data_IF_632851716449
#
_entry.id   IF_632851716449
#
_cell.length_a   1.000
_cell.length_b   1.000
_cell.length_c   1.000
_cell.angle_alpha   90.00
_cell.angle_beta   90.00
_cell.angle_gamma   90.00
#
_symmetry.space_group_name_H-M   'P 1'
#
loop_
_entity.id
_entity.type
_entity.pdbx_description
1 polymer ?
#
# COMPACT_ATOMS: atom_id res chain seq x y z
N UNK A 1 17.95 1.09 5.59
CA UNK A 1 16.79 1.77 6.69
C UNK A 1 16.22 1.06 7.12
N UNK A 2 14.86 -0.40 6.43
CA UNK A 2 15.02 -1.46 6.64
C UNK A 2 15.41 -2.31 7.77
N UNK A 3 16.43 -2.80 7.62
CA UNK A 3 18.04 -3.49 8.29
C UNK A 3 18.16 -2.91 9.74
N UNK A 4 18.44 -1.68 9.75
CA UNK A 4 18.63 -0.57 10.72
C UNK A 4 17.58 -0.33 11.70
N UNK A 5 16.35 -0.34 11.22
CA UNK A 5 15.46 -0.23 12.20
C UNK A 5 15.20 -1.78 12.63
N UNK A 6 15.51 -2.59 12.17
CA UNK A 6 15.20 -3.89 12.73
C UNK A 6 16.15 -4.33 13.81
N UNK A 7 17.65 -3.65 13.46
CA UNK A 7 18.60 -4.35 14.16
C UNK A 7 18.21 -2.95 15.58
N UNK A 8 17.94 -1.94 15.54
CA UNK A 8 17.30 -0.73 16.51
C UNK A 8 16.17 -1.21 17.20
N UNK A 9 15.71 -1.82 17.00
CA UNK A 9 14.05 -2.54 17.38
C UNK A 9 14.57 -3.57 18.86
N UNK A 10 15.30 -4.44 18.49
CA UNK A 10 16.31 -5.21 19.16
C UNK A 10 16.99 -4.66 19.94
N UNK A 11 18.10 -4.00 19.96
CA UNK A 11 19.23 -2.84 20.70
C UNK A 11 18.31 -1.55 21.46
N UNK A 12 17.52 -1.11 21.32
CA UNK A 12 16.92 -0.12 21.94
C UNK A 12 16.81 -0.01 23.38
N UNK A 13 16.36 -1.36 23.99
CA UNK A 13 16.06 -1.93 24.89
C UNK A 13 17.08 -1.99 26.12
N UNK A 14 17.94 -2.51 25.29
CA UNK A 14 19.07 -2.75 26.22
C UNK A 14 20.20 -1.29 26.44
N UNK A 15 20.03 -0.79 25.32
CA UNK A 15 20.87 0.20 25.22
C UNK A 15 20.06 1.36 26.29
N UNK A 16 18.58 1.50 26.11
CA UNK A 16 18.02 2.30 27.54
C UNK A 16 18.25 1.49 28.63
N UNK A 17 18.69 0.61 28.97
CA UNK A 17 18.69 -0.08 29.92
C UNK A 17 20.30 0.64 30.62
N UNK A 18 21.23 0.38 30.00
CA UNK A 18 22.89 0.65 29.79
C UNK A 18 23.25 2.25 30.14
N UNK A 19 22.46 3.07 29.40
CA UNK A 19 22.30 4.51 29.33
C UNK A 19 21.88 5.29 30.44
N UNK A 20 20.44 5.21 30.27
CA UNK A 20 19.85 5.45 30.95
C UNK A 20 20.13 6.22 32.78
N UNK A 21 21.12 5.28 33.40
CA UNK A 21 21.73 5.61 34.58
C UNK A 21 22.67 6.66 34.57
N UNK A 22 23.03 6.35 33.28
CA UNK A 22 24.59 7.56 33.27
C UNK A 22 23.88 9.05 32.64
N UNK A 23 22.61 9.31 32.25
CA UNK A 23 22.32 10.68 31.93
C UNK A 23 22.14 11.72 33.20
N UNK A 24 22.84 12.54 33.03
CA UNK A 24 22.72 13.83 34.05
C UNK A 24 21.79 14.62 33.63
N UNK A 25 21.46 15.35 34.38
CA UNK A 25 20.44 16.83 34.23
C UNK A 25 19.21 16.89 34.74
N UNK A 26 18.49 17.76 34.08
CA UNK A 26 16.98 18.15 34.21
C UNK A 26 16.18 16.79 33.48
N UNK A 27 14.74 16.55 33.25
CA UNK A 27 14.24 15.52 32.51
C UNK A 27 14.26 15.75 31.36
N UNK A 28 14.29 16.87 30.48
CA UNK A 28 14.29 17.54 29.51
C UNK A 28 15.75 17.85 28.98
N UNK A 29 16.64 17.71 29.62
CA UNK A 29 18.32 17.60 29.29
C UNK A 29 18.44 16.22 29.21
N UNK A 30 18.08 14.98 30.01
CA UNK A 30 18.34 13.66 29.90
C UNK A 30 17.66 12.87 28.42
N UNK A 31 16.20 13.70 28.29
CA UNK A 31 16.07 13.19 27.26
C UNK A 31 16.37 13.57 25.65
N UNK A 32 17.11 14.76 25.63
CA UNK A 32 17.72 15.74 24.55
C UNK A 32 19.13 14.58 24.34
N UNK A 33 19.35 14.38 25.41
CA UNK A 33 20.89 13.54 25.56
C UNK A 33 20.82 12.11 24.98
N UNK A 34 19.41 12.00 25.66
CA UNK A 34 19.01 10.47 24.80
C UNK A 34 18.65 10.41 23.16
N UNK A 35 17.96 11.15 23.01
CA UNK A 35 18.09 11.47 21.32
C UNK A 35 19.69 11.53 20.80
N UNK A 36 19.84 11.99 21.26
CA UNK A 36 21.63 12.44 20.61
C UNK A 36 22.32 10.97 20.56
N UNK A 37 21.86 10.04 22.02
CA UNK A 37 22.52 9.05 21.49
C UNK A 37 21.53 7.94 20.38
N UNK A 38 21.06 7.81 20.76
CA UNK A 38 20.04 6.70 19.96
C UNK A 38 20.20 7.66 18.30
N UNK A 39 20.35 8.35 18.00
CA UNK A 39 20.87 9.28 16.58
C UNK A 39 22.45 8.77 16.38
N UNK A 40 23.13 8.75 16.85
CA UNK A 40 24.45 8.45 16.60
C UNK A 40 24.43 6.73 16.62
N UNK A 41 23.99 6.25 17.70
CA UNK A 41 23.95 4.66 17.63
C UNK A 41 23.29 4.51 16.16
N UNK A 42 21.83 4.94 15.99
CA UNK A 42 21.45 4.86 14.57
C UNK A 42 22.21 5.14 13.11
N UNK A 43 22.78 6.05 13.24
CA UNK A 43 24.36 6.23 12.46
C UNK A 43 25.16 5.15 12.01
N UNK A 44 25.60 4.83 13.30
CA UNK A 44 26.50 3.65 13.45
C UNK A 44 25.95 2.42 12.39
N UNK A 45 25.08 2.05 13.28
CA UNK A 45 24.24 0.50 12.97
C UNK A 45 23.80 1.10 11.12
N UNK A 46 23.11 2.31 11.05
CA UNK A 46 22.82 2.40 9.63
C UNK A 46 24.71 2.22 8.58
N UNK A 47 25.51 2.54 9.52
CA UNK A 47 26.75 2.23 8.22
C UNK A 47 26.98 0.71 8.64
N UNK A 48 27.29 0.30 9.67
CA UNK A 48 27.54 -1.10 9.59
C UNK A 48 26.21 -2.28 8.30
N UNK A 49 25.24 -1.94 8.74
CA UNK A 49 24.36 -2.72 8.24
C UNK A 49 24.43 -2.31 6.52
N UNK A 50 24.81 -1.12 6.29
CA UNK A 50 24.60 -1.22 4.59
C UNK A 50 26.57 -1.82 4.26
N UNK A 51 27.36 -1.54 4.83
CA UNK A 51 28.09 -1.98 4.36
C UNK A 51 28.24 -3.85 4.49
N UNK A 52 27.88 -4.61 4.87
CA UNK A 52 26.93 -5.82 5.52
C UNK A 52 26.42 -6.59 4.30
N UNK A 53 25.38 -5.66 4.10
CA UNK A 53 24.66 -5.89 3.26
C UNK A 53 25.05 -6.01 1.66
N UNK A 54 26.01 -4.86 1.62
CA UNK A 54 26.74 -4.58 -0.03
C UNK A 54 27.68 -5.52 -0.08
N UNK A 55 28.09 -6.19 1.00
CA UNK A 55 29.35 -7.37 1.11
C UNK A 55 28.55 -8.80 0.51
N UNK A 56 27.18 -8.83 1.44
CA UNK A 56 26.56 -10.10 0.71
C UNK A 56 26.18 -9.75 -0.63
N UNK A 57 25.29 -8.92 -0.99
CA UNK A 57 25.03 -8.79 -2.53
C UNK A 57 25.71 -8.79 -3.52
N UNK A 58 27.33 -8.21 -3.50
CA UNK A 58 28.55 -8.42 -4.23
C UNK A 58 28.71 -10.39 -4.32
N UNK A 59 28.85 -10.21 -3.48
CA UNK A 59 28.82 -12.33 -3.20
C UNK A 59 27.96 -12.94 -3.75
N UNK A 60 25.86 -12.52 -4.25
CA UNK A 60 24.91 -13.26 -4.56
C UNK A 60 25.46 -12.78 -6.49
N UNK A 61 25.74 -11.49 -6.26
CA UNK A 61 25.97 -11.29 -7.82
C UNK A 61 26.89 -12.21 -8.35
N UNK A 62 27.92 -12.50 -7.90
CA UNK A 62 29.37 -13.12 -8.38
C UNK A 62 28.87 -14.44 -8.64
N UNK A 63 27.75 -15.00 -7.91
CA UNK A 63 27.39 -16.38 -8.01
C UNK A 63 26.23 -16.72 -8.75
N UNK A 64 25.86 -15.41 -9.64
CA UNK A 64 24.40 -15.49 -10.27
C UNK A 64 24.59 -16.41 -11.27
N UNK A 65 25.68 -15.53 -11.88
CA UNK A 65 25.78 -16.53 -13.71
C UNK A 65 25.54 -18.04 -13.61
N UNK A 66 26.67 -18.36 -12.23
CA UNK A 66 26.79 -19.87 -11.94
C UNK A 66 25.73 -20.77 -11.79
N UNK A 67 25.02 -19.66 -11.07
CA UNK A 67 23.68 -20.36 -10.10
C UNK A 67 22.27 -20.63 -11.07
N UNK A 68 22.44 -19.76 -12.23
CA UNK A 68 21.40 -19.27 -13.13
C UNK A 68 21.69 -20.58 -14.35
N UNK A 69 23.00 -21.08 -14.05
CA UNK A 69 23.40 -22.29 -15.15
C UNK A 69 22.94 -23.68 -14.55
N UNK A 70 23.22 -23.51 -13.29
CA UNK A 70 23.06 -24.77 -12.29
C UNK A 70 21.15 -24.51 -12.65
N UNK A 71 20.35 -24.12 -11.86
CA UNK A 71 19.12 -24.10 -12.50
C UNK A 71 18.67 -24.43 -13.89
N UNK A 72 19.17 -24.00 -14.82
CA UNK A 72 18.76 -24.52 -16.59
C UNK A 72 19.03 -25.66 -16.91
N UNK A 73 20.57 -26.59 -16.29
CA UNK A 73 20.56 -27.67 -16.36
C UNK A 73 19.64 -28.35 -15.77
N UNK A 74 19.74 -28.18 -14.36
CA UNK A 74 18.89 -29.18 -13.34
C UNK A 74 17.19 -29.06 -13.20
N UNK A 75 16.27 -27.92 -14.09
CA UNK A 75 15.35 -27.41 -13.88
C UNK A 75 14.40 -28.75 -13.55
N UNK A 76 14.18 -29.68 -14.33
CA UNK A 76 12.92 -30.71 -14.48
C UNK A 76 13.53 -31.40 -12.68
N UNK A 77 14.66 -31.43 -12.86
CA UNK A 77 15.33 -32.40 -11.19
C UNK A 77 14.35 -31.66 -10.21
N UNK A 78 14.54 -30.16 -9.82
CA UNK A 78 14.42 -29.29 -8.85
C UNK A 78 13.23 -28.94 -8.85
N UNK A 79 12.30 -28.80 -10.03
CA UNK A 79 10.57 -28.95 -9.80
C UNK A 79 10.04 -30.27 -9.19
N UNK A 80 10.59 -32.00 -9.66
CA UNK A 80 10.40 -32.98 -9.42
C UNK A 80 10.40 -32.88 -7.56
N UNK A 81 11.77 -32.49 -7.08
CA UNK A 81 11.89 -32.37 -6.05
C UNK A 81 11.35 -31.17 -5.18
N UNK A 82 11.08 -30.57 -5.69
CA UNK A 82 10.07 -29.05 -5.23
C UNK A 82 8.99 -30.01 -4.82
N UNK A 83 8.06 -30.48 -5.72
CA UNK A 83 6.73 -31.24 -5.91
C UNK A 83 7.08 -32.76 -4.71
N UNK A 84 7.82 -33.44 -5.06
CA UNK A 84 8.19 -34.28 -3.54
C UNK A 84 8.32 -33.78 -2.14
N UNK A 85 8.68 -32.54 -1.75
CA UNK A 85 8.77 -31.75 -0.76
C UNK A 85 7.50 -31.32 -0.35
N UNK A 86 6.65 -30.59 -1.26
CA UNK A 86 5.36 -29.82 -1.25
C UNK A 86 4.13 -31.20 -0.55
N UNK A 87 4.56 -31.85 -1.54
CA UNK A 87 3.32 -33.42 -1.12
C UNK A 87 3.76 -33.87 -0.21
N UNK A 88 4.96 -33.72 0.67
CA UNK A 88 5.19 -34.33 2.19
C UNK A 88 4.73 -33.36 2.96
N UNK A 89 5.03 -32.05 2.93
CA UNK A 89 4.44 -30.82 3.53
C UNK A 89 2.89 -30.72 4.01
N UNK A 90 2.32 -30.76 2.48
CA UNK A 90 0.86 -31.34 2.36
C UNK A 90 0.31 -32.52 2.99
N UNK A 91 0.52 -33.53 3.08
CA UNK A 91 -0.07 -34.72 4.08
C UNK A 91 0.30 -34.35 5.13
N UNK A 92 1.22 -34.15 5.70
CA UNK A 92 1.57 -33.53 7.43
C UNK A 92 0.59 -32.37 7.77
N UNK A 93 0.52 -30.80 6.79
CA UNK A 93 -0.61 -29.87 7.39
C UNK A 93 -1.47 -29.93 6.86
N UNK A 94 -2.08 -30.41 6.14
CA UNK A 94 -3.67 -30.13 4.90
C UNK A 94 -4.59 -30.98 5.94
N UNK A 95 -4.68 -31.90 6.65
CA UNK A 95 -5.66 -32.61 7.38
C UNK A 95 -5.86 -31.20 8.94
N UNK A 96 -4.63 -31.12 9.54
CA UNK A 96 -4.66 -30.09 10.33
C UNK A 96 -5.08 -28.51 9.97
N UNK A 97 -4.45 -28.04 9.03
CA UNK A 97 -5.39 -26.99 7.91
C UNK A 97 -6.85 -26.70 7.89
N UNK A 98 -7.10 -28.25 7.49
CA UNK A 98 -8.65 -28.08 6.77
C UNK A 98 -9.20 -27.85 7.60
N UNK A 99 -9.13 -28.85 9.32
CA UNK A 99 -10.21 -28.68 10.64
C UNK A 99 -9.97 -26.91 10.80
N UNK A 100 -8.94 -26.17 10.58
CA UNK A 100 -8.59 -25.27 11.43
C UNK A 100 -9.54 -24.29 10.52
N UNK A 101 -9.26 -24.36 9.43
CA UNK A 101 -9.74 -23.45 8.30
C UNK A 101 -12.18 -23.27 8.41
N UNK A 102 -12.08 -25.01 8.87
CA UNK A 102 -13.58 -25.35 8.69
C UNK A 102 -14.38 -24.95 10.18
N UNK A 103 -13.30 -24.87 11.53
CA UNK A 103 -14.04 -24.53 12.49
C UNK A 103 -13.41 -23.17 13.00
N UNK A 104 -12.77 -22.75 12.69
CA UNK A 104 -11.96 -21.46 13.23
C UNK A 104 -12.17 -20.21 12.46
N UNK A 105 -11.84 -20.26 10.47
CA UNK A 105 -12.16 -19.07 9.73
C UNK A 105 -13.49 -19.31 8.83
N UNK A 106 -13.88 -20.75 8.45
CA UNK A 106 -14.92 -20.17 8.14
C UNK A 106 -16.31 -19.79 7.94
N UNK A 107 -16.64 -19.88 9.74
CA UNK A 107 -18.16 -18.81 9.87
C UNK A 107 -17.82 -17.67 10.07
N UNK A 108 -16.57 -16.86 9.51
CA UNK A 108 -15.94 -15.32 10.04
C UNK A 108 -16.39 -15.12 8.50
N UNK A 109 -15.76 -15.63 7.49
CA UNK A 109 -15.42 -14.91 6.19
C UNK A 109 -16.76 -13.99 5.62
N UNK A 110 -17.95 -14.51 5.87
CA UNK A 110 -18.70 -13.41 5.58
C UNK A 110 -18.54 -12.22 6.34
N UNK A 111 -18.60 -12.30 7.58
CA UNK A 111 -18.93 -10.95 8.35
C UNK A 111 -17.37 -10.04 7.89
N UNK A 112 -16.46 -11.08 7.64
CA UNK A 112 -15.50 -9.73 7.53
C UNK A 112 -15.32 -9.34 5.90
N UNK A 113 -15.74 -9.89 5.23
CA UNK A 113 -16.77 -9.55 3.38
C UNK A 113 -17.10 -8.18 3.80
N UNK A 114 -18.52 -8.36 4.18
CA UNK A 114 -19.67 -7.75 4.66
C UNK A 114 -18.91 -6.33 5.32
N UNK A 115 -18.27 -6.22 6.42
CA UNK A 115 -17.31 -5.58 6.99
C UNK A 115 -16.38 -4.34 6.16
N UNK A 116 -15.48 -5.05 5.67
CA UNK A 116 -14.96 -4.40 4.11
C UNK A 116 -15.61 -4.26 3.34
N UNK A 117 -16.52 -4.80 2.82
CA UNK A 117 -17.47 -4.28 1.57
C UNK A 117 -18.16 -2.90 1.48
N UNK A 118 -19.03 -3.14 2.71
CA UNK A 118 -20.05 -1.96 2.93
C UNK A 118 -19.39 -0.30 3.00
N UNK A 119 -17.71 0.09 3.57
CA UNK A 119 -17.55 0.96 3.73
C UNK A 119 -17.00 0.98 2.05
N UNK A 120 -16.18 0.15 1.58
CA UNK A 120 -15.10 -0.01 0.61
C UNK A 120 -16.31 0.57 -0.57
N UNK A 121 -17.47 -0.18 -0.71
CA UNK A 121 -18.49 0.26 -1.63
C UNK A 121 -18.95 1.79 -1.63
N UNK A 122 -19.32 2.30 -0.37
CA UNK A 122 -19.89 3.65 -0.36
C UNK A 122 -18.62 4.73 -1.16
N UNK A 123 -17.26 4.29 -0.57
CA UNK A 123 -16.52 5.68 -0.90
C UNK A 123 -16.29 5.17 -2.51
N UNK A 124 -16.43 3.84 -3.39
CA UNK A 124 -16.35 3.85 -4.31
C UNK A 124 -17.62 5.00 -5.57
N UNK A 125 -18.68 4.64 -4.64
CA UNK A 125 -19.80 4.66 -4.82
C UNK A 125 -19.40 6.58 -5.22
N UNK A 126 -19.22 7.35 -4.00
CA UNK A 126 -18.79 8.61 -3.80
C UNK A 126 -17.74 9.02 -4.80
N UNK A 127 -16.24 8.15 -5.51
CA UNK A 127 -15.58 8.88 -6.12
C UNK A 127 -16.54 8.64 -7.80
N UNK A 128 -17.46 7.82 -7.99
CA UNK A 128 -18.47 7.51 -9.07
C UNK A 128 -19.13 8.92 -9.31
N UNK A 129 -20.18 9.79 -7.71
CA UNK A 129 -20.96 10.37 -7.60
C UNK A 129 -20.04 11.97 -7.78
N UNK A 130 -18.82 12.04 -7.31
CA UNK A 130 -18.04 13.33 -7.37
C UNK A 130 -17.05 13.03 -8.94
N UNK A 131 -16.79 12.15 -9.42
CA UNK A 131 -16.81 12.39 -11.23
C UNK A 131 -17.94 12.82 -11.86
N UNK A 132 -19.34 12.68 -11.72
CA UNK A 132 -20.27 13.00 -12.48
C UNK A 132 -20.82 13.81 -12.08
N UNK A 133 -20.44 14.65 -10.74
CA UNK A 133 -20.64 16.02 -10.71
C UNK A 133 -19.76 17.22 -11.08
N UNK A 134 -18.37 16.52 -11.47
CA UNK A 134 -17.32 17.66 -12.17
C UNK A 134 -17.82 17.54 -13.69
N UNK A 135 -18.13 16.40 -14.29
CA UNK A 135 -18.58 16.28 -15.74
C UNK A 135 -20.28 17.05 -15.90
N UNK A 136 -20.61 17.03 -14.87
CA UNK A 136 -22.15 17.96 -15.13
C UNK A 136 -21.88 18.97 -15.05
N UNK A 137 -20.97 20.06 -14.47
CA UNK A 137 -20.64 21.30 -14.20
C UNK A 137 -19.55 21.60 -15.33
N UNK A 138 -18.68 20.98 -16.05
CA UNK A 138 -18.29 20.79 -17.29
C UNK A 138 -19.47 20.70 -18.41
N UNK A 139 -20.69 20.19 -18.18
CA UNK A 139 -21.53 20.20 -19.35
C UNK A 139 -22.55 21.90 -19.10
N UNK A 140 -22.82 22.25 -17.77
CA UNK A 140 -23.47 23.45 -17.52
C UNK A 140 -22.47 24.45 -18.33
N UNK A 141 -21.63 24.47 -17.98
CA UNK A 141 -20.38 25.49 -17.93
C UNK A 141 -19.82 25.90 -19.87
N UNK A 142 -20.31 24.67 -20.20
CA UNK A 142 -19.87 24.69 -21.78
C UNK A 142 -21.16 25.55 -22.60
N UNK A 143 -22.56 25.25 -21.99
CA UNK A 143 -23.53 25.65 -22.70
C UNK A 143 -23.36 27.12 -22.14
N UNK A 144 -23.32 27.52 -21.25
CA UNK A 144 -23.28 28.97 -20.32
C UNK A 144 -21.90 29.92 -21.21
N UNK A 145 -21.26 29.40 -21.24
CA UNK A 145 -19.85 30.68 -21.51
C UNK A 145 -18.80 30.13 -22.84
N UNK A 146 -19.57 28.77 -23.74
CA UNK A 146 -19.56 28.91 -25.09
C UNK A 146 -18.03 28.44 -25.47
N UNK A 147 -17.12 28.81 -24.77
CA UNK A 147 -15.68 28.92 -25.18
C UNK A 147 -14.79 27.78 -24.93
N UNK A 148 -14.21 27.62 -26.31
CA UNK A 148 -13.49 26.30 -26.06
C UNK A 148 -12.43 26.08 -25.14
N UNK A 149 -11.90 27.52 -24.70
CA UNK A 149 -10.60 27.75 -24.25
C UNK A 149 -11.12 27.35 -22.27
N UNK A 150 -12.89 27.38 -22.32
CA UNK A 150 -13.41 27.28 -20.85
C UNK A 150 -13.45 25.83 -20.27
N UNK A 151 -13.64 24.74 -21.75
CA UNK A 151 -13.69 23.60 -21.99
C UNK A 151 -12.50 22.97 -21.49
N UNK A 152 -11.66 23.41 -22.08
CA UNK A 152 -10.56 23.00 -22.00
C UNK A 152 -9.84 23.18 -20.20
N UNK A 153 -9.90 24.13 -19.85
CA UNK A 153 -9.39 24.51 -18.78
C UNK A 153 -10.42 23.80 -17.33
N UNK A 154 -11.45 23.38 -17.43
CA UNK A 154 -12.05 22.38 -17.11
C UNK A 154 -11.65 21.13 -17.26
N UNK A 155 -11.25 20.67 -18.47
CA UNK A 155 -11.43 19.23 -18.59
C UNK A 155 -9.72 19.29 -17.91
N UNK A 156 -8.66 19.83 -17.55
CA UNK A 156 -7.67 20.00 -17.40
C UNK A 156 -8.00 20.27 -15.47
N UNK A 157 -8.93 20.60 -15.00
CA UNK A 157 -9.34 20.30 -13.44
C UNK A 157 -9.83 18.90 -12.71
N UNK A 158 -9.98 18.64 -14.13
CA UNK A 158 -11.25 16.70 -13.82
C UNK A 158 -9.69 15.94 -13.91
N UNK A 159 -8.76 16.20 -14.81
CA UNK A 159 -7.31 15.50 -14.89
C UNK A 159 -6.94 15.13 -13.86
N UNK A 160 -6.86 16.15 -13.51
CA UNK A 160 -5.76 16.34 -11.93
C UNK A 160 -6.79 15.84 -10.71
N UNK A 161 -8.16 15.50 -10.96
CA UNK A 161 -9.79 15.05 -9.98
C UNK A 161 -8.88 13.75 -8.55
N UNK A 162 -8.24 13.42 -9.59
CA UNK A 162 -7.58 12.14 -8.54
C UNK A 162 -6.83 12.23 -7.47
N UNK A 163 -6.21 13.54 -7.41
CA UNK A 163 -5.26 13.93 -6.51
C UNK A 163 -5.91 15.46 -6.21
N UNK A 164 -6.79 15.68 -6.22
CA UNK A 164 -7.51 16.94 -5.51
C UNK A 164 -7.92 16.56 -4.24
N UNK A 165 -7.22 17.53 -2.62
CA UNK A 165 -7.02 16.90 -1.42
C UNK A 165 -8.44 17.16 -0.95
N UNK A 166 -9.05 18.30 -1.29
CA UNK A 166 -10.33 18.83 -0.48
C UNK A 166 -11.33 17.31 -1.48
N UNK A 167 -11.89 17.63 -2.33
CA UNK A 167 -12.58 16.94 -2.99
C UNK A 167 -12.87 15.28 -3.24
N UNK A 168 -11.30 14.81 -3.06
CA UNK A 168 -11.22 13.24 -2.81
C UNK A 168 -11.28 12.75 -1.23
N UNK A 169 -11.44 13.89 -0.16
CA UNK A 169 -11.69 13.85 1.09
C UNK A 169 -13.15 12.88 1.28
N UNK A 170 -14.61 13.71 0.62
CA UNK A 170 -15.11 13.10 1.26
C UNK A 170 -15.59 11.39 0.59
N UNK A 171 -14.62 11.50 -0.37
CA UNK A 171 -14.46 9.86 -0.52
C UNK A 171 -13.68 8.73 0.23
N UNK A 172 -12.80 9.11 0.78
CA UNK A 172 -12.07 8.34 1.85
C UNK A 172 -12.47 8.12 3.06
N UNK A 173 -13.40 9.71 3.77
CA UNK A 173 -13.63 9.68 5.03
C UNK A 173 -14.92 8.25 4.92
N UNK A 174 -15.41 7.56 3.91
CA UNK A 174 -16.78 7.02 3.87
C UNK A 174 -15.57 5.29 3.98
N UNK A 175 -14.68 5.13 4.08
CA UNK A 175 -14.13 3.90 4.18
C UNK A 175 -13.31 4.02 5.77
N UNK A 176 -12.68 5.56 5.97
CA UNK A 176 -12.59 5.44 7.70
C UNK A 176 -13.29 4.74 8.66
N UNK A 177 -14.58 4.50 8.56
CA UNK A 177 -15.38 4.27 9.44
C UNK A 177 -15.34 2.07 9.16
N UNK A 178 -14.24 1.69 8.53
CA UNK A 178 -13.61 0.41 8.28
C UNK A 178 -13.25 -0.37 10.15
N UNK A 179 -13.67 -0.83 10.11
CA UNK A 179 -13.11 -1.54 11.69
C UNK A 179 -13.31 -3.54 11.37
N UNK A 180 -12.64 -4.34 12.11
CA UNK A 180 -12.10 -5.07 11.95
C UNK A 180 -11.68 -5.81 13.25
N UNK A 181 -12.56 -5.56 14.48
CA UNK A 181 -12.30 -5.29 16.12
C UNK A 181 -12.39 -6.72 16.49
N UNK A 182 -13.84 -7.18 15.59
CA UNK A 182 -13.95 -8.66 16.22
C UNK A 182 -13.24 -10.23 15.51
N UNK A 183 -12.57 -9.30 14.35
CA UNK A 183 -11.50 -10.29 13.49
C UNK A 183 -10.03 -9.92 14.44
N UNK A 184 -9.61 -9.11 14.90
CA UNK A 184 -8.50 -8.46 15.48
C UNK A 184 -8.42 -9.47 16.56
N UNK A 185 -8.81 -9.67 17.37
CA UNK A 185 -9.00 -10.01 18.88
C UNK A 185 -8.83 -11.82 18.46
N UNK A 186 -9.51 -12.23 17.23
CA UNK A 186 -9.54 -13.71 17.17
C UNK A 186 -8.17 -14.10 16.31
N UNK A 187 -7.92 -13.49 15.04
CA UNK A 187 -6.78 -13.91 13.98
C UNK A 187 -5.99 -13.27 14.10
N UNK A 188 -5.44 -12.32 15.16
CA UNK A 188 -3.94 -11.55 15.36
C UNK A 188 -3.91 -10.37 13.94
N UNK A 189 -5.05 -9.85 13.27
CA UNK A 189 -5.06 -9.46 11.84
C UNK A 189 -4.09 -7.89 12.14
N UNK A 190 -3.90 -7.48 11.30
CA UNK A 190 -3.02 -6.55 11.09
C UNK A 190 -4.16 -5.16 11.00
N UNK A 191 -3.57 -3.59 11.92
CA UNK A 191 -4.56 -3.07 11.72
C UNK A 191 -5.53 -2.29 10.77
N UNK A 192 -6.62 -2.61 10.96
CA UNK A 192 -7.81 -1.70 9.77
C UNK A 192 -7.34 -0.80 8.81
N UNK A 193 -6.44 0.11 8.79
CA UNK A 193 -5.52 1.22 8.88
C UNK A 193 -4.84 0.61 7.56
N UNK A 194 -4.93 -0.38 7.15
CA UNK A 194 -3.73 -1.21 5.79
C UNK A 194 -4.70 -1.13 4.83
N UNK A 195 -6.14 -1.70 5.71
CA UNK A 195 -7.00 -1.79 4.37
C UNK A 195 -8.17 -0.11 4.02
N UNK A 196 -8.09 0.34 4.98
CA UNK A 196 -8.13 1.89 4.55
C UNK A 196 -7.51 2.52 3.52
N UNK A 197 -6.31 2.61 3.88
CA UNK A 197 -5.06 3.21 3.04
C UNK A 197 -4.75 2.05 1.66
N UNK A 198 -5.13 0.86 1.77
CA UNK A 198 -5.39 0.64 0.17
C UNK A 198 -6.38 0.99 -0.50
N UNK A 199 -7.98 1.20 0.37
CA UNK A 199 -9.03 1.60 -0.32
C UNK A 199 -8.80 2.73 -1.62
N UNK A 200 -8.53 3.52 -0.53
CA UNK A 200 -7.91 5.23 -0.38
C UNK A 200 -6.92 5.36 -2.30
N UNK A 201 -6.06 4.09 -2.12
CA UNK A 201 -4.96 4.31 -3.11
C UNK A 201 -5.68 3.82 -4.24
N UNK A 202 -6.65 2.96 -4.21
CA UNK A 202 -7.43 2.29 -5.33
C UNK A 202 -8.86 3.02 -5.83
N UNK A 203 -9.38 3.95 -5.03
CA UNK A 203 -10.10 5.29 -5.40
C UNK A 203 -9.09 6.48 -6.06
N UNK A 204 -7.91 6.54 -6.01
CA UNK A 204 -7.15 7.32 -7.08
C UNK A 204 -6.95 7.08 -7.97
N UNK A 205 -6.76 5.44 -8.00
CA UNK A 205 -6.42 4.65 -9.21
C UNK A 205 -7.27 4.75 -10.32
N UNK A 206 -8.17 4.19 -9.79
CA UNK A 206 -9.81 4.43 -10.41
C UNK A 206 -10.03 5.66 -11.22
N UNK A 207 -10.10 6.23 -10.55
CA UNK A 207 -10.51 7.80 -10.75
C UNK A 207 -9.66 8.52 -11.81
N UNK A 208 -8.28 8.11 -11.68
CA UNK A 208 -7.28 8.40 -12.70
C UNK A 208 -7.39 7.91 -13.68
N UNK A 209 -7.44 6.82 -13.92
CA UNK A 209 -7.49 5.66 -14.73
C UNK A 209 -9.00 5.84 -15.88
N UNK A 210 -10.33 6.49 -15.25
CA UNK A 210 -11.08 6.89 -15.93
C UNK A 210 -11.22 7.64 -17.03
N UNK A 211 -10.01 9.22 -16.03
CA UNK A 211 -9.50 10.13 -16.99
C UNK A 211 -8.66 9.71 -18.81
N UNK A 212 -7.94 8.81 -18.02
CA UNK A 212 -6.72 8.17 -18.94
C UNK A 212 -7.37 7.32 -19.88
N UNK A 213 -8.55 6.69 -19.76
CA UNK A 213 -8.77 5.80 -20.54
C UNK A 213 -10.08 6.42 -22.21
N UNK A 214 -10.37 7.87 -21.20
CA UNK A 214 -11.08 9.03 -22.53
C UNK A 214 -9.99 9.71 -23.14
N UNK A 215 -9.04 9.65 -23.67
CA UNK A 215 -7.94 10.24 -24.39
C UNK A 215 -8.79 10.04 -25.84
N UNK A 216 -8.84 8.60 -25.79
CA UNK A 216 -9.51 8.49 -27.32
C UNK A 216 -10.56 9.25 -27.90
N UNK A 217 -11.20 9.40 -26.83
CA UNK A 217 -12.75 10.32 -26.95
C UNK A 217 -12.48 11.59 -26.57
N UNK A 218 -11.79 12.55 -26.38
CA UNK A 218 -10.64 13.78 -26.48
C UNK A 218 -10.73 14.13 -27.62
N UNK A 219 -10.20 13.18 -28.69
CA UNK A 219 -10.45 13.33 -30.15
C UNK A 219 -11.43 13.30 -30.34
N UNK A 220 -12.13 13.04 -30.50
CA UNK A 220 -13.90 12.99 -30.82
C UNK A 220 -14.60 13.99 -30.07
N UNK A 221 -14.60 14.56 -29.09
CA UNK A 221 -14.94 15.56 -28.47
C UNK A 221 -14.78 17.05 -29.16
N UNK A 222 -13.49 16.68 -29.41
CA UNK A 222 -12.68 18.12 -30.16
C UNK A 222 -13.40 18.02 -32.13
N UNK A 223 -13.52 16.87 -32.29
CA UNK A 223 -13.54 16.83 -33.73
C UNK A 223 -15.21 17.31 -34.07
N UNK A 224 -16.34 16.75 -32.53
CA UNK A 224 -17.73 16.39 -33.06
C UNK A 224 -17.83 17.99 -33.09
N UNK A 225 -17.11 19.05 -32.13
CA UNK A 225 -17.30 20.81 -32.16
C UNK A 225 -16.62 21.32 -33.65
N UNK A 226 -15.88 20.44 -34.26
CA UNK A 226 -15.66 21.25 -35.43
C UNK A 226 -16.44 20.77 -36.68
N UNK A 227 -17.21 20.10 -36.53
CA UNK A 227 -18.22 19.71 -37.50
C UNK A 227 -19.94 20.83 -37.45
N UNK A 228 -19.78 21.39 -36.55
CA UNK A 228 -21.27 22.31 -36.08
C UNK A 228 -20.57 23.79 -36.37
N UNK A 229 -20.10 24.13 -37.81
CA UNK A 229 -19.36 25.31 -38.20
C UNK A 229 -20.24 25.34 -39.72
#
# INVERSE_FOLDING_TARGET
MVLSNLVMEDLLPELRELISPRLKGKPHERLRAWMQVRDAVYSLVQGQCQTHYEAVVQKCEAADSSLEASIRTDMDQIITAMDHVTNKIREVVLPKAEKLLKVSIQPYISSVLDALMEPTSRGFSEVRQLFFRELMDLSKNTLNQGSKEVVAQHMEKISVLAFHPVKMQSCYEKVEPLSLEGLQQRFDVCSSSVFVQRAQILMRQVLGLVYRMRSPWGSLLVHSFSFME
#
